data_IF_948538241469
#
_entry.id   IF_948538241469
#
_cell.length_a   1.000
_cell.length_b   1.000
_cell.length_c   1.000
_cell.angle_alpha   90.00
_cell.angle_beta   90.00
_cell.angle_gamma   90.00
#
_symmetry.space_group_name_H-M   'P 1'
#
loop_
_entity.id
_entity.type
_entity.pdbx_description
1 polymer ?
#
# COMPACT_ATOMS: atom_id res chain seq x y z
N UNK A 1 6.29 13.13 0.08
CA UNK A 1 5.28 12.52 -0.60
C UNK A 1 5.35 12.34 -1.79
N UNK A 2 5.02 11.51 -2.41
CA UNK A 2 5.51 11.36 -4.19
C UNK A 2 4.06 12.30 -5.00
N UNK A 3 5.38 12.63 -5.72
CA UNK A 3 4.66 13.77 -6.92
C UNK A 3 3.58 12.74 -7.67
N UNK A 4 2.80 13.05 -8.33
CA UNK A 4 2.13 12.33 -8.77
C UNK A 4 1.67 13.21 -10.28
N UNK A 5 1.69 14.22 -10.35
CA UNK A 5 1.62 15.22 -11.64
C UNK A 5 2.32 16.50 -12.06
N UNK A 6 3.23 16.78 -12.84
CA UNK A 6 3.86 18.19 -13.26
C UNK A 6 3.39 19.02 -13.30
N UNK A 7 2.01 19.29 -14.02
CA UNK A 7 0.91 20.57 -14.50
C UNK A 7 -0.53 20.15 -14.55
N UNK A 8 -1.30 20.18 -13.29
CA UNK A 8 -0.36 21.52 -11.89
C UNK A 8 0.42 20.34 -11.13
N UNK A 9 1.30 20.90 -10.21
CA UNK A 9 1.88 20.24 -9.49
C UNK A 9 1.06 19.49 -8.48
N UNK A 10 1.08 17.90 -8.26
CA UNK A 10 0.37 17.20 -7.47
C UNK A 10 0.89 16.50 -6.68
N UNK A 11 0.91 16.49 -5.43
CA UNK A 11 1.18 14.99 -4.73
C UNK A 11 0.09 14.35 -4.65
N UNK A 12 0.62 13.18 -3.58
CA UNK A 12 -0.11 11.85 -3.53
C UNK A 12 0.42 11.50 -1.89
N UNK A 13 -0.69 11.28 -1.12
CA UNK A 13 -0.57 9.33 -0.26
C UNK A 13 -0.78 8.43 -0.79
N UNK A 14 0.05 7.47 -0.73
CA UNK A 14 -0.16 6.18 -1.09
C UNK A 14 -0.42 5.31 0.21
N UNK A 15 -1.10 4.31 0.22
CA UNK A 15 -1.09 3.15 0.92
C UNK A 15 -0.06 1.94 0.51
N UNK A 16 -0.64 0.65 1.22
CA UNK A 16 -0.19 -0.40 1.26
C UNK A 16 1.75 -0.52 1.31
N UNK A 17 2.59 0.65 1.84
CA UNK A 17 3.96 0.15 2.88
C UNK A 17 3.60 0.05 4.20
N UNK A 18 3.20 -1.44 4.54
CA UNK A 18 3.10 -2.12 5.45
C UNK A 18 4.11 -2.03 6.45
N UNK A 19 5.29 -2.47 6.07
CA UNK A 19 6.44 -2.47 7.25
C UNK A 19 6.79 -1.15 7.22
N UNK A 20 6.27 -0.29 6.47
CA UNK A 20 6.39 1.44 6.98
C UNK A 20 8.21 1.41 6.61
N UNK A 21 8.58 0.73 5.44
CA UNK A 21 9.98 0.95 5.18
C UNK A 21 10.45 2.68 3.96
N UNK A 22 9.17 2.74 3.31
CA UNK A 22 9.29 4.08 2.62
C UNK A 22 9.05 3.76 1.10
N UNK A 23 8.99 2.15 0.94
CA UNK A 23 8.84 1.23 -0.41
C UNK A 23 7.68 0.86 0.05
N UNK A 24 6.94 0.62 -1.36
CA UNK A 24 5.63 -0.32 -1.99
C UNK A 24 6.32 -1.37 -2.22
N UNK A 25 6.72 -2.73 -1.73
CA UNK A 25 7.64 -4.37 -2.53
C UNK A 25 6.70 -5.14 -2.19
N UNK A 26 7.64 -5.92 -2.30
CA UNK A 26 7.29 -7.53 -2.32
C UNK A 26 6.91 -8.09 -1.13
N UNK A 27 7.84 -7.18 -0.02
CA UNK A 27 7.70 -7.14 1.49
C UNK A 27 6.00 -6.74 2.14
N UNK A 28 5.70 -6.06 1.72
CA UNK A 28 4.45 -5.52 2.02
C UNK A 28 3.35 -6.60 1.22
N UNK A 29 3.44 -6.89 0.00
CA UNK A 29 2.55 -7.81 -0.27
C UNK A 29 2.32 -9.05 0.33
N UNK A 30 4.20 -9.55 0.62
CA UNK A 30 3.91 -10.80 1.62
C UNK A 30 2.99 -10.79 2.91
N UNK A 31 3.21 -9.23 3.31
CA UNK A 31 2.29 -9.30 4.53
C UNK A 31 0.95 -9.13 3.86
N UNK A 32 0.26 -8.24 3.69
CA UNK A 32 -0.87 -8.20 3.11
C UNK A 32 -1.20 -9.56 2.53
N UNK A 33 -0.69 -10.79 1.58
CA UNK A 33 -1.02 -11.70 0.69
C UNK A 33 -0.93 -13.00 2.18
N UNK A 34 -0.49 -12.42 3.45
CA UNK A 34 -0.36 -13.62 4.63
C UNK A 34 -1.62 -13.50 5.27
N UNK A 35 -2.02 -12.17 5.61
CA UNK A 35 -3.19 -11.41 5.76
C UNK A 35 -4.49 -11.84 5.49
N UNK A 36 -4.31 -11.57 4.22
CA UNK A 36 -6.05 -12.03 3.46
C UNK A 36 -5.92 -13.53 3.51
N UNK A 37 -4.92 -14.92 3.16
CA UNK A 37 -4.92 -15.65 3.95
C UNK A 37 -5.11 -16.68 5.12
N UNK A 38 -5.06 -15.76 6.14
CA UNK A 38 -5.57 -16.21 7.31
C UNK A 38 -6.77 -15.41 7.79
N UNK A 39 -7.18 -14.73 6.87
CA UNK A 39 -8.98 -13.84 6.65
C UNK A 39 -9.06 -13.04 8.06
N UNK A 40 -7.70 -12.32 8.24
CA UNK A 40 -8.02 -10.94 9.12
C UNK A 40 -8.67 -10.06 9.22
N UNK A 41 -9.23 -9.77 9.79
CA UNK A 41 -10.37 -8.91 10.01
C UNK A 41 -10.10 -7.47 10.49
N UNK A 42 -10.72 -6.52 11.00
CA UNK A 42 -10.35 -5.12 11.88
C UNK A 42 -9.53 -4.00 11.16
N UNK A 43 -9.17 -3.36 11.91
CA UNK A 43 -8.75 -1.94 11.72
C UNK A 43 -6.90 -2.71 11.95
N UNK A 44 -6.45 -3.43 11.25
CA UNK A 44 -4.86 -3.57 11.28
C UNK A 44 -3.92 -3.17 9.99
N UNK A 45 -2.73 -3.08 10.24
CA UNK A 45 -1.87 -2.80 9.01
C UNK A 45 -2.16 -3.20 7.54
N UNK A 46 -2.45 -4.22 7.65
CA UNK A 46 -2.71 -4.50 6.20
C UNK A 46 -4.25 -4.61 5.32
N UNK A 47 -4.96 -3.87 5.93
CA UNK A 47 -6.10 -3.14 5.73
C UNK A 47 -5.90 -1.97 5.30
N UNK A 48 -5.69 -2.23 3.90
CA UNK A 48 -5.02 -0.40 3.03
C UNK A 48 -5.93 0.23 2.23
N UNK A 49 -7.10 -0.68 2.45
CA UNK A 49 -8.71 0.13 1.74
C UNK A 49 -9.41 1.00 3.35
N UNK A 50 -9.26 0.19 3.99
CA UNK A 50 -9.98 0.52 5.35
C UNK A 50 -11.17 0.09 6.01
N UNK A 51 -11.64 -0.74 4.82
CA UNK A 51 -13.39 -1.88 5.05
C UNK A 51 -13.14 -2.72 6.05
N UNK A 52 -12.00 -3.04 7.13
CA UNK A 52 -12.10 -3.91 8.31
C UNK A 52 -11.89 -5.26 7.33
N UNK A 53 -11.78 -5.68 6.14
CA UNK A 53 -11.33 -6.87 5.91
C UNK A 53 -9.97 -7.12 4.85
N UNK A 54 -9.12 -7.52 5.28
CA UNK A 54 -8.01 -8.08 4.91
C UNK A 54 -8.16 -9.40 3.16
N UNK A 55 -8.19 -8.67 2.02
CA UNK A 55 -8.60 -9.82 1.08
C UNK A 55 -8.23 -8.80 -0.80
N UNK A 56 -8.38 -9.78 -1.70
CA UNK A 56 -7.78 -9.70 -2.88
C UNK A 56 -7.77 -7.87 -3.07
N UNK A 57 -8.69 -7.23 -2.87
CA UNK A 57 -9.07 -5.84 -2.79
C UNK A 57 -7.66 -4.98 -1.95
N UNK A 58 -7.13 -5.21 -1.17
CA UNK A 58 -5.98 -4.74 -0.38
C UNK A 58 -4.61 -5.01 -1.47
N UNK A 59 -4.44 -6.21 -2.20
CA UNK A 59 -3.45 -6.90 -2.30
C UNK A 59 -3.39 -5.95 -3.78
N UNK A 60 -4.64 -5.88 -4.47
CA UNK A 60 -4.77 -5.32 -5.59
C UNK A 60 -4.06 -3.71 -5.62
N UNK A 61 -4.46 -2.89 -4.20
CA UNK A 61 -3.82 -1.82 -4.44
C UNK A 61 -1.68 -1.93 -4.09
N UNK A 62 -1.93 -2.85 -3.29
CA UNK A 62 -0.37 -3.01 -2.93
C UNK A 62 0.71 -3.48 -4.35
N UNK A 63 -0.27 -4.33 -5.05
CA UNK A 63 0.81 -4.78 -6.59
C UNK A 63 0.51 -3.34 -7.71
N UNK A 64 -0.75 -2.60 -7.51
CA UNK A 64 -0.25 -1.41 -8.30
C UNK A 64 0.53 -0.16 -8.01
N UNK A 65 0.92 -0.13 -6.60
CA UNK A 65 1.86 0.58 -6.24
C UNK A 65 3.20 0.24 -6.49
N UNK A 66 3.38 -1.36 -6.14
CA UNK A 66 4.74 -1.65 -5.82
C UNK A 66 5.05 -1.52 -7.59
N UNK A 67 3.97 -1.74 -8.93
CA UNK A 67 4.21 -1.78 -10.36
C UNK A 67 4.54 -0.51 -10.76
N UNK A 68 4.37 0.13 -9.86
CA UNK A 68 4.38 1.87 -10.40
C UNK A 68 5.34 2.59 -9.53
N UNK A 69 6.43 1.88 -8.84
CA UNK A 69 7.70 1.91 -7.82
C UNK A 69 7.28 3.06 -7.03
N UNK A 70 6.13 2.83 -6.09
CA UNK A 70 5.90 3.89 -5.04
C UNK A 70 6.34 4.02 -4.17
N UNK A 71 7.41 5.21 -3.76
CA UNK A 71 8.22 5.33 -2.37
C UNK A 71 8.16 6.39 -2.38
N UNK A 72 7.89 6.74 -0.96
CA UNK A 72 8.26 8.08 -0.06
C UNK A 72 9.18 8.76 -0.76
N UNK A 73 8.97 10.02 -0.68
CA UNK A 73 10.02 11.46 -1.04
C UNK A 73 10.16 11.83 0.38
N UNK A 74 11.48 11.45 0.88
CA UNK A 74 11.84 12.46 2.03
C UNK A 74 13.33 13.23 1.56
N UNK A 75 13.79 14.44 2.78
CA UNK A 75 14.63 14.98 2.69
C UNK A 75 15.90 14.22 2.45
#
# INVERSE_FOLDING_TARGET
MPQIDTTPIRFAVFSADVNQDGVVDAADLSLIDNASFNFVTGYVTPDVNGDSIVDATDASIGDNNAFNFVAKVTP
#
